data_IF_388569465081
#
_entry.id   IF_388569465081
#
_cell.length_a   1.000
_cell.length_b   1.000
_cell.length_c   1.000
_cell.angle_alpha   90.00
_cell.angle_beta   90.00
_cell.angle_gamma   90.00
#
_symmetry.space_group_name_H-M   'P 1'
#
loop_
_entity.id
_entity.type
_entity.pdbx_description
1 polymer ?
#
# COMPACT_ATOMS: atom_id res chain seq x y z
N UNK A 1 -9.24 -11.82 5.60
CA UNK A 1 -8.59 -11.27 5.91
C UNK A 1 -7.38 -11.51 4.57
N UNK A 2 -7.71 -9.97 3.74
CA UNK A 2 -7.29 -10.30 2.79
C UNK A 2 -5.63 -9.14 2.41
N UNK A 3 -4.62 -9.91 2.17
CA UNK A 3 -3.54 -9.01 1.91
C UNK A 3 -2.99 -8.90 0.51
N UNK A 4 -2.50 -7.48 0.32
CA UNK A 4 -1.72 -7.79 -1.40
C UNK A 4 -0.78 -6.22 -0.56
N UNK A 5 0.47 -6.17 -1.89
CA UNK A 5 1.49 -5.24 -1.62
C UNK A 5 0.57 -4.93 -3.04
N UNK A 6 0.93 -3.50 -3.02
CA UNK A 6 0.55 -2.57 -4.42
C UNK A 6 1.80 -1.89 -4.70
N UNK A 7 2.44 -1.85 -5.58
CA UNK A 7 3.66 -1.43 -6.39
C UNK A 7 2.77 -0.24 -6.87
N UNK A 8 3.74 0.98 -6.73
CA UNK A 8 2.92 2.43 -7.35
C UNK A 8 4.24 3.11 -7.92
N UNK A 9 3.91 3.90 -9.09
CA UNK A 9 4.70 5.07 -9.75
C UNK A 9 3.97 6.22 -9.52
N UNK A 10 4.52 6.90 -9.53
CA UNK A 10 4.07 8.50 -9.35
C UNK A 10 4.19 9.37 -10.28
N UNK A 11 3.29 10.54 -10.62
CA UNK A 11 3.79 11.58 -11.49
C UNK A 11 4.95 12.24 -11.22
N UNK A 12 5.99 13.02 -11.79
CA UNK A 12 6.95 13.39 -11.45
C UNK A 12 6.81 14.84 -10.01
N UNK A 13 7.47 14.77 -8.67
CA UNK A 13 7.49 15.33 -8.14
C UNK A 13 6.58 14.93 -7.09
N UNK A 14 5.70 13.93 -7.23
CA UNK A 14 4.22 13.78 -6.64
C UNK A 14 4.64 13.25 -5.01
N UNK A 15 5.50 11.90 -5.36
CA UNK A 15 6.08 10.82 -4.43
C UNK A 15 5.57 11.39 -2.84
N UNK A 16 6.03 12.31 -2.12
CA UNK A 16 5.26 12.94 -1.21
C UNK A 16 4.28 13.37 -0.73
N UNK A 17 3.42 13.99 -1.32
CA UNK A 17 1.88 13.98 -1.92
C UNK A 17 0.89 12.67 -1.51
N UNK A 18 1.32 11.73 -3.07
CA UNK A 18 0.68 10.90 -3.06
C UNK A 18 0.91 9.80 -1.53
N UNK A 19 2.23 9.92 -1.05
CA UNK A 19 2.54 8.82 -0.16
C UNK A 19 1.42 9.59 1.39
N UNK A 20 1.33 10.59 2.02
CA UNK A 20 0.53 10.99 2.55
C UNK A 20 -0.79 10.87 2.34
N UNK A 21 -1.42 10.83 1.08
CA UNK A 21 -2.83 10.52 0.57
C UNK A 21 -3.02 9.20 0.56
N UNK A 22 -1.91 8.22 0.29
CA UNK A 22 -2.02 6.94 0.57
C UNK A 22 -2.12 6.67 1.96
N UNK A 23 -1.43 6.78 3.04
CA UNK A 23 -1.51 6.79 4.49
C UNK A 23 -2.93 7.10 4.88
N UNK A 24 -3.62 7.67 4.22
CA UNK A 24 -5.09 7.75 4.75
C UNK A 24 -5.92 7.45 4.06
N UNK A 25 -5.85 6.14 3.53
CA UNK A 25 -6.64 5.77 2.50
C UNK A 25 -7.22 4.21 3.65
N UNK A 26 -8.47 4.09 4.18
CA UNK A 26 -8.62 2.83 4.44
C UNK A 26 -8.19 1.88 3.62
N UNK A 27 -7.84 0.35 4.86
CA UNK A 27 -7.40 -0.61 4.19
C UNK A 27 -5.60 -0.77 3.66
N UNK A 28 -5.25 0.57 3.53
CA UNK A 28 -3.95 0.77 3.76
C UNK A 28 -3.44 0.66 4.75
N UNK A 29 -2.22 0.00 4.78
CA UNK A 29 -1.49 -0.08 6.75
C UNK A 29 -0.15 0.42 7.13
N UNK A 30 0.83 0.63 5.70
CA UNK A 30 1.71 0.92 5.55
C UNK A 30 2.01 1.66 3.84
N UNK A 31 2.67 2.69 3.88
CA UNK A 31 3.42 3.46 2.93
C UNK A 31 5.07 3.32 3.24
N UNK A 32 5.57 2.99 2.36
CA UNK A 32 7.18 3.34 2.39
C UNK A 32 7.27 3.83 0.50
N UNK A 33 8.64 4.97 0.61
CA UNK A 33 8.99 5.60 -0.80
C UNK A 33 10.57 4.39 -0.92
N UNK A 34 10.31 4.21 -1.81
CA UNK A 34 11.21 2.89 -2.55
C UNK A 34 12.25 3.49 -3.37
N UNK A 35 13.65 3.27 -3.51
CA UNK A 35 14.92 3.61 -4.27
C UNK A 35 14.79 1.94 -5.05
N UNK A 36 13.66 2.28 -6.83
CA UNK A 36 14.00 1.50 -7.81
C UNK A 36 12.68 1.27 -8.73
N UNK A 37 12.20 0.46 -9.29
CA UNK A 37 11.48 0.89 -10.19
C UNK A 37 10.02 1.07 -9.86
N UNK A 38 9.67 1.10 -8.72
CA UNK A 38 8.16 2.31 -8.11
C UNK A 38 8.54 3.30 -7.23
N UNK A 39 7.79 4.03 -7.36
CA UNK A 39 8.49 4.90 -6.08
C UNK A 39 7.85 4.71 -4.69
N UNK A 40 6.88 3.90 -4.70
CA UNK A 40 6.07 3.65 -3.53
C UNK A 40 5.55 1.78 -3.39
N UNK A 41 5.92 2.10 -2.08
CA UNK A 41 4.88 0.72 -1.44
C UNK A 41 4.26 0.33 -0.84
N UNK A 42 2.77 -0.19 -1.09
CA UNK A 42 1.82 0.11 -0.23
C UNK A 42 1.00 -1.10 0.25
N UNK A 43 1.51 -1.73 1.86
CA UNK A 43 0.80 -3.10 2.29
C UNK A 43 -0.73 -2.66 2.75
N UNK A 44 -1.39 -3.22 1.55
CA UNK A 44 -3.31 -3.74 1.89
C UNK A 44 -3.33 -4.77 3.07
N UNK A 45 -4.57 -4.52 3.73
CA UNK A 45 -5.38 -5.60 4.25
C UNK A 45 -6.12 -5.10 4.70
N UNK A 46 -7.35 -5.94 4.24
CA UNK A 46 -8.64 -5.49 3.95
C UNK A 46 -9.56 -6.82 4.37
N UNK A 47 -10.47 -6.74 5.00
CA UNK A 47 -11.50 -7.68 5.43
C UNK A 47 -11.26 -9.04 4.45
N UNK A 48 -12.09 -8.68 3.24
CA UNK A 48 -12.15 -9.95 2.36
C UNK A 48 -11.22 -9.30 0.45
N UNK A 49 -12.06 -9.85 -0.33
CA UNK A 49 -11.72 -9.54 -1.84
C UNK A 49 -12.20 -8.47 -2.32
N UNK A 50 -13.38 -8.32 -1.76
CA UNK A 50 -14.46 -7.49 -2.37
C UNK A 50 -14.03 -6.12 -2.07
N UNK A 51 -13.76 -5.82 -0.49
CA UNK A 51 -13.27 -4.63 0.18
C UNK A 51 -11.76 -4.36 -0.50
N UNK A 52 -10.91 -5.52 -1.11
CA UNK A 52 -9.54 -5.18 -1.89
C UNK A 52 -9.82 -4.70 -2.76
N UNK A 53 -11.13 -5.46 -3.98
CA UNK A 53 -11.47 -4.97 -5.10
C UNK A 53 -11.79 -3.32 -5.15
N UNK A 54 -12.47 -2.99 -4.10
CA UNK A 54 -12.78 -1.37 -3.92
C UNK A 54 -11.85 -0.47 -3.70
N UNK A 55 -10.84 -0.94 -2.74
CA UNK A 55 -9.79 -0.33 -2.66
C UNK A 55 -8.68 -0.12 -3.59
N UNK A 56 -8.86 -0.95 -4.51
CA UNK A 56 -7.80 -1.13 -5.67
C UNK A 56 -8.37 -0.06 -6.77
N UNK A 57 -9.83 -0.67 -6.80
CA UNK A 57 -10.68 0.04 -8.36
C UNK A 57 -11.00 1.40 -8.37
N UNK A 58 -11.57 1.98 -7.05
CA UNK A 58 -12.15 3.10 -6.48
C UNK A 58 -11.20 4.03 -5.64
N UNK A 59 -10.51 3.52 -4.44
CA UNK A 59 -10.04 4.43 -3.73
C UNK A 59 -8.26 4.65 -4.32
N UNK A 60 -7.56 3.65 -5.17
CA UNK A 60 -6.65 4.03 -5.29
C UNK A 60 -6.72 4.72 -6.40
N UNK A 61 -7.45 4.46 -7.38
CA UNK A 61 -7.98 5.10 -8.67
C UNK A 61 -8.13 6.67 -8.28
N UNK A 62 -8.66 7.47 -7.17
CA UNK A 62 -8.89 8.36 -6.81
C UNK A 62 -8.02 9.74 -6.33
N UNK A 63 -6.97 8.80 -6.10
CA UNK A 63 -5.40 9.18 -5.16
C UNK A 63 -4.65 10.00 -6.69
N UNK A 64 -4.70 11.34 -6.14
CA UNK A 64 -4.28 12.07 -7.64
C UNK A 64 -2.92 12.31 -7.57
N UNK A 65 -2.15 11.70 -8.54
CA UNK A 65 -0.74 11.78 -8.68
C UNK A 65 -0.23 10.41 -8.78
N UNK A 66 -1.12 9.40 -8.70
CA UNK A 66 -0.40 7.97 -9.02
C UNK A 66 -0.57 7.84 -10.26
N UNK A 67 0.51 7.17 -11.36
CA UNK A 67 0.35 7.34 -12.64
C UNK A 67 0.07 5.72 -13.12
N UNK A 68 0.83 4.69 -11.94
CA UNK A 68 0.42 3.01 -12.64
C UNK A 68 0.49 2.78 -11.34
N UNK A 69 -0.46 1.49 -11.06
CA UNK A 69 0.14 0.67 -10.02
C UNK A 69 -0.07 -0.75 -10.61
N UNK A 70 0.40 -1.35 -9.51
CA UNK A 70 0.99 -3.06 -9.78
C UNK A 70 0.14 -3.82 -8.29
N UNK A 71 -0.74 -4.79 -8.67
CA UNK A 71 -1.55 -5.44 -7.01
C UNK A 71 -1.30 -6.73 -7.05
N UNK A 72 -0.20 -6.96 -6.22
CA UNK A 72 0.58 -8.11 -5.41
C UNK A 72 -0.51 -8.66 -4.40
N UNK A 73 -1.77 -9.54 -5.60
CA UNK A 73 -2.41 -10.27 -4.27
C UNK A 73 -1.78 -11.64 -3.22
N UNK A 74 -2.11 -11.39 -2.32
CA UNK A 74 -1.26 -12.56 -1.52
C UNK A 74 -1.89 -14.06 -1.88
N UNK A 75 -1.47 -14.58 -2.49
CA UNK A 75 -2.06 -15.95 -2.31
C UNK A 75 -2.14 -16.95 -0.69
N UNK A 76 -0.57 -16.85 0.26
CA UNK A 76 -0.24 -17.64 0.77
C UNK A 76 0.56 -16.82 2.06
N UNK A 77 0.29 -16.45 3.13
CA UNK A 77 1.10 -15.80 4.05
C UNK A 77 2.21 -16.60 4.74
N UNK A 78 3.31 -16.24 4.84
CA UNK A 78 4.39 -16.99 5.31
C UNK A 78 4.83 -15.82 6.42
N UNK A 79 4.15 -15.88 7.71
CA UNK A 79 4.18 -14.56 8.14
C UNK A 79 5.19 -16.04 10.05
N UNK A 80 6.28 -15.10 10.25
CA UNK A 80 7.13 -15.80 11.04
C UNK A 80 7.15 -14.97 12.49
N UNK A 81 6.37 -13.95 12.49
CA UNK A 81 6.01 -13.09 13.56
C UNK A 81 4.22 -12.17 13.20
N UNK A 82 3.91 -12.10 13.69
CA UNK A 82 2.79 -11.21 14.21
C UNK A 82 3.79 -10.22 15.04
N UNK A 83 3.68 -8.75 14.20
CA UNK A 83 4.37 -7.92 14.80
C UNK A 83 4.19 -6.84 16.34
N UNK A 84 4.65 -8.02 17.43
CA UNK A 84 4.80 -7.40 18.40
C UNK A 84 6.01 -6.02 18.48
N UNK A 85 7.14 -6.51 17.53
CA UNK A 85 8.32 -6.16 17.85
C UNK A 85 9.02 -5.15 17.13
N UNK A 86 8.45 -4.33 16.17
CA UNK A 86 9.00 -3.74 15.19
C UNK A 86 8.51 -2.11 14.74
N UNK A 87 7.57 -2.13 15.82
CA UNK A 87 7.48 -0.47 16.02
C UNK A 87 7.47 -0.13 17.27
N UNK A 88 7.98 -1.13 18.78
CA UNK A 88 7.95 -0.15 19.50
C UNK A 88 9.38 0.14 19.58
N UNK A 89 10.40 0.83 18.82
CA UNK A 89 11.45 1.99 19.15
C UNK A 89 10.99 3.19 17.77
N UNK A 90 10.29 3.59 18.42
CA UNK A 90 10.48 5.22 18.00
C UNK A 90 12.16 5.47 18.49
N UNK A 91 12.59 6.22 17.25
CA UNK A 91 13.07 7.87 17.59
C UNK A 91 12.79 8.84 17.27
#
# INVERSE_FOLDING_TARGET
MQNAVILINTEKGQVKGVAERLAEVEGISEVYSTCGRYDLVAIARTRDFESLAELVTERLNAVEGISDTETLNAMQVHSRHDLETMFSLGW
#
